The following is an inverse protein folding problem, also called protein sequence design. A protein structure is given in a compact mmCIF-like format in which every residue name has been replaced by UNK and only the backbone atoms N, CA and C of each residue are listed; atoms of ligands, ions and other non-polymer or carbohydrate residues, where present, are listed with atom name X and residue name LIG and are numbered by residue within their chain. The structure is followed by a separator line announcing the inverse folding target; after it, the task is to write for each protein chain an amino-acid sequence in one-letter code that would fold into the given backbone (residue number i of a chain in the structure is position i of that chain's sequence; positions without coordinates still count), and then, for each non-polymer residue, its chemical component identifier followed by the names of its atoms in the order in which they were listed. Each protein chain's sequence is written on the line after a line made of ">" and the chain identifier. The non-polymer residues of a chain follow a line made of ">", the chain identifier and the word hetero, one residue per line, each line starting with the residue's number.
data_IF_308610625519
#
_entry.id   IF_308610625519
#
_cell.length_a   1.000
_cell.length_b   1.000
_cell.length_c   1.000
_cell.angle_alpha   90.00
_cell.angle_beta   90.00
_cell.angle_gamma   90.00
#
_symmetry.space_group_name_H-M   'P 1'
#
loop_
_entity.id
_entity.type
_entity.pdbx_description
1 polymer ?
#
# COMPACT_ATOMS: atom_id res chain seq x y z
N UNK A 1 -40.35 9.17 -26.09
CA UNK A 1 -39.37 8.48 -27.38
C UNK A 1 -38.66 7.33 -26.25
N UNK A 2 -38.54 6.48 -26.18
CA UNK A 2 -37.80 5.49 -25.11
C UNK A 2 -36.32 5.47 -25.80
N UNK A 3 -35.13 6.03 -25.12
CA UNK A 3 -33.71 6.07 -25.98
C UNK A 3 -33.28 4.32 -25.36
N UNK A 4 -32.62 4.08 -26.93
CA UNK A 4 -32.12 2.65 -26.88
C UNK A 4 -31.08 1.93 -25.57
N UNK A 5 -30.76 1.16 -25.59
CA UNK A 5 -29.73 0.47 -24.76
C UNK A 5 -28.09 0.72 -24.95
N UNK A 6 -27.61 1.23 -24.04
CA UNK A 6 -26.30 1.62 -24.21
C UNK A 6 -25.50 -0.32 -24.25
N UNK A 7 -24.86 -0.67 -25.68
CA UNK A 7 -23.95 -1.84 -25.83
C UNK A 7 -22.45 -1.44 -25.92
N UNK A 8 -21.86 -2.34 -24.71
CA UNK A 8 -20.31 -1.96 -24.33
C UNK A 8 -19.54 -2.68 -25.40
N UNK A 9 -18.66 -2.89 -26.09
CA UNK A 9 -17.56 -3.58 -26.43
C UNK A 9 -17.05 -4.41 -25.98
N UNK A 10 -17.19 -5.79 -26.50
CA UNK A 10 -16.21 -7.11 -25.69
C UNK A 10 -15.03 -7.04 -25.44
N UNK A 11 -14.45 -7.49 -23.81
CA UNK A 11 -13.11 -7.40 -23.48
C UNK A 11 -12.28 -8.78 -23.57
N UNK A 12 -11.59 -8.72 -25.16
CA UNK A 12 -11.31 -9.68 -25.33
C UNK A 12 -9.81 -9.86 -23.80
N UNK A 13 -10.21 -11.23 -23.47
CA UNK A 13 -8.99 -11.90 -22.22
C UNK A 13 -7.78 -12.11 -22.77
N UNK A 14 -6.64 -11.91 -22.31
CA UNK A 14 -5.36 -11.96 -22.52
C UNK A 14 -4.94 -13.33 -21.43
N UNK A 15 -4.97 -14.07 -21.75
CA UNK A 15 -3.95 -15.20 -20.95
C UNK A 15 -2.81 -15.10 -20.92
N UNK A 16 -2.25 -14.44 -19.79
CA UNK A 16 -0.47 -14.10 -19.40
C UNK A 16 0.15 -15.59 -19.30
N UNK A 17 0.65 -16.22 -19.85
CA UNK A 17 0.91 -17.64 -19.64
C UNK A 17 2.69 -17.51 -18.57
N UNK A 18 2.43 -17.93 -17.47
CA UNK A 18 3.49 -17.74 -16.65
C UNK A 18 5.18 -18.30 -17.21
N UNK A 19 5.65 -17.81 -17.01
CA UNK A 19 7.57 -18.78 -17.29
C UNK A 19 8.58 -17.26 -16.46
N UNK A 20 8.82 -18.16 -15.11
CA UNK A 20 9.70 -17.53 -14.40
C UNK A 20 11.15 -18.17 -14.89
N UNK A 21 12.60 -17.23 -15.15
CA UNK A 21 13.40 -17.48 -14.82
C UNK A 21 14.37 -16.47 -14.10
N UNK A 22 14.96 -16.51 -13.14
CA UNK A 22 15.10 -16.09 -11.66
C UNK A 22 16.90 -16.08 -11.93
N UNK A 23 17.85 -15.17 -12.48
CA UNK A 23 18.68 -14.18 -11.90
C UNK A 23 19.34 -13.30 -11.43
N UNK A 24 20.11 -12.77 -10.81
CA UNK A 24 20.93 -11.88 -10.56
C UNK A 24 20.90 -10.41 -9.92
N UNK A 25 21.18 -10.28 -9.18
CA UNK A 25 21.37 -9.15 -8.16
C UNK A 25 22.22 -7.77 -9.07
N UNK A 26 21.29 -6.71 -9.11
CA UNK A 26 22.16 -5.23 -9.31
C UNK A 26 21.16 -3.64 -9.09
N UNK A 27 21.88 -3.26 -8.18
CA UNK A 27 21.51 -1.80 -7.49
C UNK A 27 20.92 -1.17 -9.14
N UNK A 28 19.39 -0.73 -8.82
CA UNK A 28 19.34 0.38 -9.63
C UNK A 28 18.12 1.00 -9.31
N UNK A 29 17.91 2.22 -8.31
CA UNK A 29 16.73 3.08 -8.21
C UNK A 29 16.62 3.80 -9.76
N UNK A 30 16.21 3.08 -10.27
CA UNK A 30 15.63 3.79 -11.76
C UNK A 30 14.23 4.69 -11.37
N UNK A 31 15.02 5.84 -11.34
CA UNK A 31 14.50 7.30 -11.29
C UNK A 31 13.83 6.96 -13.27
N UNK A 32 12.91 6.54 -13.09
CA UNK A 32 12.29 6.53 -14.79
C UNK A 32 12.32 7.98 -14.95
N UNK A 33 13.18 8.00 -15.55
CA UNK A 33 13.28 9.20 -16.85
C UNK A 33 12.05 9.11 -17.41
N UNK A 34 11.23 10.28 -17.47
CA UNK A 34 9.56 10.00 -18.38
C UNK A 34 10.55 10.69 -19.39
N UNK A 35 10.45 9.46 -20.89
CA UNK A 35 10.72 10.03 -22.55
C UNK A 35 9.23 11.07 -22.41
N UNK A 36 8.90 12.03 -22.30
CA UNK A 36 8.39 12.61 -23.10
C UNK A 36 8.35 12.57 -24.36
N UNK A 37 7.05 11.67 -24.78
CA UNK A 37 6.32 10.96 -26.28
C UNK A 37 5.73 12.46 -26.69
N UNK A 38 6.45 13.30 -27.42
CA UNK A 38 5.78 14.43 -28.24
C UNK A 38 5.15 14.27 -29.24
N UNK A 39 3.82 14.12 -28.82
CA UNK A 39 2.72 13.25 -29.53
C UNK A 39 2.46 14.26 -30.57
N UNK A 40 3.26 14.44 -31.90
CA UNK A 40 3.26 15.07 -33.06
C UNK A 40 2.10 14.94 -33.39
N UNK A 41 1.01 14.87 -33.34
CA UNK A 41 -0.19 14.18 -34.38
C UNK A 41 -1.09 15.73 -34.42
N UNK A 42 -1.49 16.33 -35.46
CA UNK A 42 -1.97 16.76 -35.89
C UNK A 42 -3.17 16.55 -35.51
N UNK A 43 -4.28 17.48 -35.10
CA UNK A 43 -5.64 16.92 -35.25
C UNK A 43 -7.02 17.12 -33.79
N UNK A 44 -7.21 17.85 -33.70
CA UNK A 44 -8.63 17.58 -32.72
C UNK A 44 -7.79 18.69 -31.50
N UNK A 45 -7.70 19.59 -31.13
CA UNK A 45 -8.02 20.87 -29.85
C UNK A 45 -9.03 20.70 -28.98
N UNK A 46 -9.32 19.94 -28.50
CA UNK A 46 -10.67 19.40 -27.59
C UNK A 46 -10.16 18.34 -26.47
N UNK A 47 -9.48 17.22 -26.50
CA UNK A 47 -9.53 16.33 -25.64
C UNK A 47 -7.95 16.10 -24.75
N UNK A 48 -6.85 17.02 -25.51
CA UNK A 48 -5.35 17.01 -25.01
C UNK A 48 -5.37 17.32 -23.44
N UNK A 49 -6.12 17.98 -22.93
CA UNK A 49 -6.13 18.85 -21.38
C UNK A 49 -6.59 17.64 -20.48
N UNK A 50 -7.71 16.98 -20.60
CA UNK A 50 -8.14 15.98 -20.25
C UNK A 50 -7.24 14.77 -19.70
N UNK A 51 -6.65 14.80 -20.96
CA UNK A 51 -5.59 13.48 -20.95
C UNK A 51 -4.83 13.46 -19.97
N UNK A 52 -3.65 14.51 -20.03
CA UNK A 52 -2.71 15.25 -19.45
C UNK A 52 -3.13 15.34 -18.27
N UNK A 53 -4.06 15.46 -17.49
CA UNK A 53 -4.55 15.47 -16.17
C UNK A 53 -4.61 13.82 -15.68
N UNK A 54 -5.28 13.41 -16.35
CA UNK A 54 -5.33 11.70 -15.82
C UNK A 54 -3.94 10.96 -16.07
N UNK A 55 -3.09 11.83 -16.71
CA UNK A 55 -1.41 11.02 -16.78
C UNK A 55 -0.35 11.41 -15.63
N UNK A 56 -0.86 12.67 -15.29
CA UNK A 56 -0.61 13.24 -13.68
C UNK A 56 -1.22 12.70 -12.94
N UNK A 57 -2.23 12.19 -12.89
CA UNK A 57 -3.24 11.86 -11.27
C UNK A 57 -2.62 10.62 -11.59
N UNK A 58 -2.53 9.21 -12.53
CA UNK A 58 -1.78 8.03 -12.75
C UNK A 58 -0.28 8.07 -12.23
N UNK A 59 0.28 9.18 -12.28
CA UNK A 59 1.93 9.47 -11.67
C UNK A 59 1.76 9.99 -10.21
N UNK A 60 1.03 10.28 -9.79
CA UNK A 60 0.80 10.93 -8.75
C UNK A 60 0.21 9.48 -7.59
N UNK A 61 -0.46 8.90 -7.87
CA UNK A 61 -1.27 7.09 -7.23
C UNK A 61 0.11 6.83 -7.49
N UNK A 62 0.73 6.51 -8.43
CA UNK A 62 1.77 5.25 -8.61
C UNK A 62 2.90 5.88 -7.08
N UNK A 63 3.26 6.63 -7.26
CA UNK A 63 4.14 8.06 -6.67
C UNK A 63 3.87 7.38 -4.93
N UNK A 64 2.58 7.90 -5.04
CA UNK A 64 1.78 7.64 -3.33
C UNK A 64 1.89 6.31 -2.75
N UNK A 65 1.20 5.39 -4.06
CA UNK A 65 1.41 3.96 -3.40
C UNK A 65 2.82 2.96 -3.57
N UNK A 66 4.28 3.64 -4.29
CA UNK A 66 5.20 3.13 -3.73
C UNK A 66 5.78 3.44 -2.71
N UNK A 67 5.70 4.82 -2.35
CA UNK A 67 5.67 4.99 -0.56
C UNK A 67 4.93 4.41 0.52
N UNK A 68 3.49 4.20 0.42
CA UNK A 68 2.91 3.67 1.10
C UNK A 68 3.56 1.71 1.07
N UNK A 69 3.84 1.22 0.13
CA UNK A 69 4.35 -0.25 -0.21
C UNK A 69 6.20 0.14 0.88
N UNK A 70 6.53 1.09 0.49
CA UNK A 70 7.62 0.86 0.93
C UNK A 70 7.62 1.53 2.64
N UNK A 71 6.24 2.22 3.45
CA UNK A 71 6.15 2.63 4.77
C UNK A 71 5.62 0.92 5.51
N UNK A 72 4.76 0.07 4.72
CA UNK A 72 4.40 -1.40 4.98
C UNK A 72 5.46 -1.95 5.07
N UNK A 73 6.57 -1.93 4.40
CA UNK A 73 8.04 -3.24 3.96
C UNK A 73 8.89 -2.34 5.46
N UNK A 74 8.75 -1.35 5.61
CA UNK A 74 9.53 -1.08 7.07
C UNK A 74 8.93 -1.24 8.72
N UNK A 75 7.46 -1.48 8.59
CA UNK A 75 6.80 -1.91 9.43
C UNK A 75 6.21 -3.47 9.00
N UNK A 76 7.51 -4.38 10.02
CA UNK A 76 7.27 -5.96 9.73
C UNK A 76 6.75 -6.29 10.64
N UNK A 77 5.51 -7.54 9.89
CA UNK A 77 4.41 -7.99 11.02
C UNK A 77 4.69 -8.83 11.81
N UNK A 78 5.74 -9.26 12.16
CA UNK A 78 6.28 -10.53 12.98
C UNK A 78 6.78 -9.15 14.04
N UNK A 79 7.40 -8.24 13.82
CA UNK A 79 7.64 -7.11 14.71
C UNK A 79 6.45 -6.64 15.57
N UNK A 80 5.10 -6.39 14.38
CA UNK A 80 3.84 -5.89 15.06
C UNK A 80 3.37 -6.76 16.23
N UNK A 81 3.52 -8.01 15.77
CA UNK A 81 3.43 -8.93 17.17
C UNK A 81 3.85 -9.20 17.86
N UNK A 82 5.19 -9.37 17.55
CA UNK A 82 6.17 -9.56 18.62
C UNK A 82 6.18 -7.91 20.05
N UNK A 83 5.89 -6.86 19.33
CA UNK A 83 5.60 -6.02 20.49
C UNK A 83 4.32 -6.03 21.25
N UNK A 84 3.49 -6.55 20.42
CA UNK A 84 2.09 -6.63 21.26
C UNK A 84 2.16 -7.77 21.88
N UNK A 85 3.02 -8.66 21.39
CA UNK A 85 2.70 -9.79 22.95
C UNK A 85 3.88 -9.24 24.42
N UNK A 86 4.96 -8.93 23.91
CA UNK A 86 5.37 -8.21 25.06
C UNK A 86 4.74 -6.84 25.67
N UNK A 87 4.07 -6.26 25.04
CA UNK A 87 3.12 -5.37 25.39
C UNK A 87 1.92 -5.86 26.51
N UNK A 88 1.14 -6.76 26.41
CA UNK A 88 0.13 -8.00 27.11
C UNK A 88 0.72 -8.78 28.17
N UNK A 89 2.03 -9.13 28.34
CA UNK A 89 2.68 -9.89 29.14
C UNK A 89 3.35 -8.42 30.41
N UNK A 90 3.84 -7.57 29.69
CA UNK A 90 4.16 -6.18 30.68
C UNK A 90 2.90 -6.26 31.29
N UNK A 91 1.55 -6.04 30.75
CA UNK A 91 0.49 -5.82 31.76
C UNK A 91 -0.07 -6.61 32.81
N UNK A 92 0.17 -7.76 32.01
CA UNK A 92 0.17 -8.92 33.06
C UNK A 92 0.89 -9.19 34.34
N UNK A 93 1.98 -8.43 34.27
CA UNK A 93 3.34 -8.48 35.58
C UNK A 93 2.17 -7.32 36.57
N UNK A 94 2.20 -6.06 35.47
CA UNK A 94 1.91 -5.03 36.63
C UNK A 94 0.58 -5.30 37.32
N UNK A 95 -0.50 -5.73 36.28
CA UNK A 95 -1.76 -6.36 37.00
C UNK A 95 -1.18 -7.34 38.35
N UNK A 96 -0.57 -8.16 38.43
CA UNK A 96 0.13 -9.14 39.52
C UNK A 96 1.33 -8.54 40.74
N UNK A 97 1.44 -7.53 40.18
CA UNK A 97 2.37 -6.42 41.39
C UNK A 97 1.69 -6.33 42.01
N UNK A 98 0.40 -5.29 41.45
CA UNK A 98 -0.52 -4.31 41.77
C UNK A 98 -1.80 -5.32 42.78
N UNK A 99 -1.56 -6.45 42.34
CA UNK A 99 -2.50 -7.07 43.62
C UNK A 99 -1.78 -7.55 44.44
N UNK A 100 -0.39 -7.90 44.18
CA UNK A 100 0.17 -8.03 45.53
C UNK A 100 0.58 -7.26 46.53
N UNK A 101 0.57 -5.83 46.18
CA UNK A 101 0.82 -5.13 47.06
C UNK A 101 -0.80 -4.57 47.24
N UNK A 102 -1.34 -5.23 47.09
CA UNK A 102 -2.93 -4.60 47.79
C UNK A 102 -3.15 -5.85 48.67
N UNK A 103 -2.81 -7.08 49.08
CA UNK A 103 -2.99 -8.28 49.30
C UNK A 103 -2.05 -7.93 50.51
N UNK A 104 -0.71 -7.57 50.58
CA UNK A 104 0.47 -7.13 51.58
C UNK A 104 -0.55 -6.01 52.13
N UNK A 105 -1.19 -4.75 51.99
CA UNK A 105 -1.49 -3.94 53.03
C UNK A 105 -2.80 -4.08 53.63
N UNK A 106 -3.43 -5.37 53.19
CA UNK A 106 -4.51 -6.17 53.74
C UNK A 106 -4.04 -7.05 54.72
N UNK A 107 -3.05 -7.74 55.10
CA UNK A 107 -2.41 -8.51 55.87
C UNK A 107 -1.74 -7.54 56.98
N UNK A 108 -1.51 -6.21 56.59
CA UNK A 108 -1.09 -5.43 57.53
C UNK A 108 -1.76 -4.79 58.59
N UNK A 109 -3.28 -4.89 57.91
CA UNK A 109 -3.89 -4.16 58.76
C UNK A 109 -4.77 -5.57 59.53
N UNK A 110 -4.63 -6.52 60.02
CA UNK A 110 -5.25 -7.26 60.74
C UNK A 110 -4.51 -7.83 61.69
#
# INVERSE_FOLDING_TARGET
>A
MMKPPISFPNLKSTSSSSQVKQEGERRGDSISDCSEDDDEQKGRTGRKHQSKNLVAERKRRKMLSERLYALRSLMDRASILGDAIEYVKELQMLVKALQEELDETTEEEQ
#
